data_IF_061133895706
#
_entry.id   IF_061133895706
#
_cell.length_a   1.000
_cell.length_b   1.000
_cell.length_c   1.000
_cell.angle_alpha   90.00
_cell.angle_beta   90.00
_cell.angle_gamma   90.00
#
_symmetry.space_group_name_H-M   'P 1'
#
loop_
_entity.id
_entity.type
_entity.pdbx_description
1 polymer ?
#
# COMPACT_ATOMS: atom_id res chain seq x y z
N UNK A 1 -14.82 -54.96 20.30
CA UNK A 1 -14.59 -54.21 21.03
C UNK A 1 -13.15 -53.41 20.08
N UNK A 2 -13.35 -52.97 18.99
CA UNK A 2 -12.64 -52.24 18.21
C UNK A 2 -13.46 -51.02 16.80
N UNK A 3 -14.09 -50.04 17.68
CA UNK A 3 -14.73 -48.79 16.87
C UNK A 3 -14.04 -47.80 17.60
N UNK A 4 -13.31 -47.47 18.42
CA UNK A 4 -12.82 -46.19 18.74
C UNK A 4 -11.61 -45.57 18.52
N UNK A 5 -10.41 -46.48 17.72
CA UNK A 5 -9.31 -45.93 17.02
C UNK A 5 -9.48 -44.84 15.67
N UNK A 6 -10.39 -44.56 15.17
CA UNK A 6 -10.61 -44.09 13.73
C UNK A 6 -10.98 -42.99 13.69
N UNK A 7 -11.59 -42.60 14.99
CA UNK A 7 -12.08 -41.04 15.09
C UNK A 7 -10.84 -40.20 15.85
N UNK A 8 -9.95 -40.32 16.16
CA UNK A 8 -8.91 -39.69 16.53
C UNK A 8 -7.83 -39.28 15.61
N UNK A 9 -7.58 -39.84 14.51
CA UNK A 9 -7.05 -39.68 13.47
C UNK A 9 -7.11 -38.34 12.59
N UNK A 10 -8.62 -37.64 12.73
CA UNK A 10 -9.07 -36.50 11.99
C UNK A 10 -8.83 -34.76 12.65
N UNK A 11 -8.36 -35.26 14.32
CA UNK A 11 -8.46 -34.46 14.54
C UNK A 11 -7.00 -33.29 14.63
N UNK A 12 -5.80 -34.00 13.80
CA UNK A 12 -4.43 -34.11 13.56
C UNK A 12 -4.61 -33.13 12.19
N UNK A 13 -5.25 -32.76 11.32
CA UNK A 13 -5.56 -32.26 10.07
C UNK A 13 -5.69 -30.84 10.65
N UNK A 14 -5.24 -30.02 11.42
CA UNK A 14 -5.62 -28.76 11.79
C UNK A 14 -4.44 -27.74 12.12
N UNK A 15 -3.45 -28.66 11.73
CA UNK A 15 -1.92 -28.32 12.22
C UNK A 15 -1.31 -27.94 10.94
N UNK A 16 -2.06 -28.01 9.34
CA UNK A 16 -1.11 -27.96 8.04
C UNK A 16 -1.56 -26.97 7.37
N UNK A 17 -2.75 -26.35 7.90
CA UNK A 17 -3.20 -24.62 6.93
C UNK A 17 -2.61 -23.55 7.65
N UNK A 18 -1.35 -23.00 8.13
CA UNK A 18 -0.81 -21.77 8.16
C UNK A 18 -1.04 -21.27 6.82
N UNK A 19 -2.03 -20.46 6.67
CA UNK A 19 -2.32 -19.50 5.24
C UNK A 19 -1.69 -18.26 6.23
N UNK A 20 -0.34 -17.97 5.89
CA UNK A 20 -0.13 -17.06 6.16
C UNK A 20 -0.35 -15.85 5.11
N UNK A 21 -1.40 -15.39 5.28
CA UNK A 21 -2.20 -13.84 4.75
C UNK A 21 -1.02 -13.74 4.30
N UNK A 22 -0.70 -13.34 3.05
CA UNK A 22 0.62 -12.58 1.99
C UNK A 22 0.71 -11.07 3.00
N UNK A 23 1.73 -11.01 3.23
CA UNK A 23 2.19 -9.62 4.24
C UNK A 23 2.71 -8.79 2.83
N UNK A 24 1.83 -7.46 2.99
CA UNK A 24 1.67 -6.79 2.30
C UNK A 24 3.13 -6.05 2.15
N UNK A 25 3.40 -5.67 0.74
CA UNK A 25 4.55 -4.35 0.60
C UNK A 25 3.73 -2.92 0.45
N UNK A 26 4.79 -1.91 1.76
CA UNK A 26 4.00 -0.94 2.88
C UNK A 26 4.59 0.40 1.98
N UNK A 27 3.64 1.43 2.20
CA UNK A 27 4.57 2.51 2.15
C UNK A 27 4.56 3.59 3.46
N UNK A 28 5.42 3.99 3.73
CA UNK A 28 5.75 4.66 4.91
C UNK A 28 6.51 6.08 4.47
N UNK A 29 5.52 7.17 5.03
CA UNK A 29 5.55 8.56 4.50
C UNK A 29 6.23 9.48 6.00
N UNK A 30 7.24 10.03 6.17
CA UNK A 30 8.28 10.71 7.21
C UNK A 30 7.93 12.07 7.03
N UNK A 31 6.78 12.72 7.68
CA UNK A 31 7.12 14.65 7.72
C UNK A 31 7.88 14.99 7.99
N UNK A 32 8.50 15.76 7.99
CA UNK A 32 9.71 16.80 8.09
C UNK A 32 9.57 17.28 9.97
N UNK A 33 8.17 17.43 9.86
CA UNK A 33 7.89 17.97 11.23
C UNK A 33 6.44 17.78 11.62
N UNK A 34 6.04 17.79 13.25
CA UNK A 34 4.27 17.67 13.26
C UNK A 34 3.52 19.13 12.82
N UNK A 35 4.15 19.95 12.30
CA UNK A 35 3.52 21.72 12.08
C UNK A 35 2.05 20.83 10.85
N UNK A 36 0.92 21.68 11.16
CA UNK A 36 -0.11 21.50 9.92
C UNK A 36 0.37 21.61 8.45
N UNK A 37 1.64 22.37 7.93
CA UNK A 37 2.04 22.59 6.71
C UNK A 37 2.83 21.57 6.41
N UNK A 38 3.94 21.00 7.47
CA UNK A 38 4.56 19.65 7.11
C UNK A 38 3.68 18.20 7.13
N UNK A 39 2.49 18.54 7.84
CA UNK A 39 1.27 17.70 7.71
C UNK A 39 0.50 17.26 6.47
N UNK A 40 0.51 18.10 5.98
CA UNK A 40 -0.47 18.64 4.79
C UNK A 40 0.36 18.35 3.45
N UNK A 41 1.84 18.77 3.57
CA UNK A 41 2.44 18.74 2.04
C UNK A 41 2.74 17.58 2.35
N UNK A 42 2.88 16.52 3.57
CA UNK A 42 3.29 14.85 3.24
C UNK A 42 2.00 14.27 2.53
N UNK A 43 1.08 14.53 2.58
CA UNK A 43 -0.66 13.84 2.39
C UNK A 43 -0.21 14.57 0.42
N UNK A 44 0.17 15.59 0.31
CA UNK A 44 -0.10 15.37 -1.41
C UNK A 44 1.04 15.12 -1.80
N UNK A 45 2.75 14.99 -1.43
CA UNK A 45 3.65 13.74 -1.23
C UNK A 45 3.52 12.41 -1.76
N UNK A 46 2.48 12.44 -0.59
CA UNK A 46 1.70 11.07 -0.67
C UNK A 46 0.69 10.40 -2.13
N UNK A 47 -0.19 11.69 -2.15
CA UNK A 47 -0.66 11.62 -3.61
C UNK A 47 -0.14 11.46 -5.08
N UNK A 48 0.52 12.31 -5.05
CA UNK A 48 1.60 12.05 -6.19
C UNK A 48 2.62 11.15 -6.53
N UNK A 49 3.29 10.20 -5.30
CA UNK A 49 3.32 9.08 -5.65
C UNK A 49 2.79 7.66 -5.79
N UNK A 50 1.57 7.87 -5.30
CA UNK A 50 0.50 7.03 -5.31
C UNK A 50 0.01 6.86 -6.88
N UNK A 51 0.17 8.18 -7.34
CA UNK A 51 -0.37 8.55 -9.39
C UNK A 51 1.16 8.06 -9.69
N UNK A 52 2.26 8.35 -9.48
CA UNK A 52 3.02 8.21 -10.25
C UNK A 52 3.26 6.62 -10.61
N UNK A 53 3.22 5.76 -9.53
CA UNK A 53 3.72 4.23 -9.24
C UNK A 53 2.64 3.20 -9.34
N UNK A 54 1.22 4.13 -10.18
CA UNK A 54 -0.52 3.68 -10.22
C UNK A 54 0.34 2.31 -11.49
N UNK A 55 0.25 2.53 -12.38
CA UNK A 55 0.80 1.93 -13.84
C UNK A 55 1.37 0.28 -13.81
N UNK A 56 2.67 0.67 -12.89
CA UNK A 56 3.67 -0.28 -12.74
C UNK A 56 3.24 -1.11 -11.83
N UNK A 57 2.38 -0.78 -10.27
CA UNK A 57 2.28 -1.44 -9.92
C UNK A 57 0.71 -2.37 -9.99
N UNK A 58 0.17 -1.89 -10.58
CA UNK A 58 -1.21 -2.58 -11.17
C UNK A 58 -0.26 -4.20 -12.14
N UNK A 59 0.51 -3.48 -12.73
CA UNK A 59 1.31 -4.72 -13.83
C UNK A 59 2.23 -5.61 -12.71
N UNK A 60 2.52 -5.78 -11.53
CA UNK A 60 2.79 -6.59 -10.91
C UNK A 60 1.87 -7.75 -10.30
N UNK A 61 2.47 -9.00 -9.96
CA UNK A 61 1.35 -10.12 -9.86
C UNK A 61 1.85 -10.63 -8.38
N UNK A 62 3.16 -10.31 -8.00
CA UNK A 62 3.18 -10.37 -6.52
C UNK A 62 4.04 -9.54 -5.60
N UNK A 63 4.19 -9.55 -4.46
CA UNK A 63 5.08 -8.37 -3.48
C UNK A 63 6.48 -8.10 -4.18
N UNK A 64 7.15 -9.39 -4.58
CA UNK A 64 8.56 -9.12 -4.48
C UNK A 64 8.66 -8.24 -5.95
N UNK A 65 7.70 -8.22 -6.89
CA UNK A 65 7.62 -7.79 -8.51
C UNK A 65 7.32 -6.26 -7.67
N UNK A 66 6.47 -5.99 -7.14
CA UNK A 66 6.11 -4.60 -6.63
C UNK A 66 7.24 -4.25 -5.93
N UNK A 67 8.16 -4.90 -5.17
CA UNK A 67 9.37 -4.47 -4.35
C UNK A 67 10.52 -4.07 -5.43
N UNK A 68 10.83 -4.84 -6.26
CA UNK A 68 11.63 -4.58 -7.24
C UNK A 68 11.46 -3.36 -8.54
N UNK A 69 9.99 -3.43 -8.69
CA UNK A 69 9.46 -2.04 -9.30
C UNK A 69 9.94 -0.91 -8.84
N UNK A 70 9.78 -0.79 -7.44
CA UNK A 70 9.60 0.20 -6.63
C UNK A 70 11.19 0.27 -6.25
N UNK A 71 12.16 -0.15 -6.35
CA UNK A 71 13.54 -0.23 -6.32
C UNK A 71 14.13 -0.11 -7.67
N UNK A 72 13.66 0.09 -8.74
CA UNK A 72 13.97 0.53 -10.18
C UNK A 72 13.61 1.82 -10.38
N UNK A 73 12.77 2.49 -9.72
CA UNK A 73 11.65 4.13 -9.99
C UNK A 73 11.86 4.46 -9.17
N UNK A 74 13.37 4.46 -7.84
CA UNK A 74 13.47 5.23 -6.58
C UNK A 74 14.05 6.43 -6.79
N UNK A 75 14.57 6.50 -7.74
CA UNK A 75 15.23 8.06 -7.94
C UNK A 75 13.64 9.08 -8.53
N UNK A 76 12.80 8.40 -9.15
CA UNK A 76 11.99 9.16 -9.82
C UNK A 76 10.99 9.56 -9.02
N UNK A 77 10.73 8.54 -7.72
CA UNK A 77 9.87 8.62 -6.82
C UNK A 77 10.64 10.03 -5.69
N UNK A 78 11.97 9.68 -5.54
CA UNK A 78 12.29 11.11 -4.84
C UNK A 78 12.08 12.63 -5.80
N UNK A 79 12.37 12.62 -6.99
CA UNK A 79 12.55 13.15 -7.82
C UNK A 79 10.50 14.04 -8.07
N UNK A 80 9.68 13.19 -7.83
CA UNK A 80 8.33 13.56 -8.04
C UNK A 80 8.03 14.21 -6.26
N UNK A 81 8.59 13.74 -5.18
CA UNK A 81 8.35 14.19 -3.46
C UNK A 81 9.30 15.20 -4.04
N UNK A 82 10.74 15.87 -4.54
CA UNK A 82 10.92 17.02 -4.62
C UNK A 82 9.82 18.17 -5.21
N UNK A 83 9.62 17.34 -6.73
CA UNK A 83 9.01 18.67 -7.24
C UNK A 83 7.67 19.16 -6.32
N UNK A 84 7.03 18.43 -5.64
CA UNK A 84 5.91 18.23 -5.14
C UNK A 84 6.22 19.73 -3.20
N UNK A 85 7.18 19.24 -3.08
CA UNK A 85 7.77 19.76 -1.99
C UNK A 85 8.49 21.44 -2.38
N UNK A 86 8.79 21.17 -3.95
CA UNK A 86 9.44 23.01 -4.32
C UNK A 86 8.05 23.35 -5.01
N UNK A 87 6.95 22.94 -5.85
CA UNK A 87 5.83 23.46 -5.84
C UNK A 87 5.29 24.02 -4.91
N UNK A 88 5.20 23.51 -3.48
CA UNK A 88 4.21 24.18 -2.16
C UNK A 88 5.14 24.73 -1.50
N UNK A 89 6.40 25.46 -2.30
CA UNK A 89 7.55 25.93 -1.45
C UNK A 89 8.51 25.49 -0.09
N UNK A 90 8.88 24.52 0.12
CA UNK A 90 9.55 24.02 0.85
C UNK A 90 11.05 24.01 0.71
N UNK A 91 12.16 24.17 1.75
CA UNK A 91 13.08 24.55 1.65
C UNK A 91 14.18 22.47 1.88
N UNK A 92 13.73 21.52 2.19
CA UNK A 92 13.92 20.76 2.22
C UNK A 92 13.54 19.90 1.09
N UNK A 93 14.17 18.61 1.16
CA UNK A 93 14.11 17.25 0.50
C UNK A 93 13.24 16.30 0.78
N UNK A 94 13.21 15.51 -0.19
CA UNK A 94 12.80 13.88 -0.03
C UNK A 94 14.04 12.90 -0.10
N UNK A 95 13.99 11.90 0.63
CA UNK A 95 14.87 10.71 0.59
C UNK A 95 14.16 9.30 0.38
N UNK A 96 14.40 8.49 0.23
CA UNK A 96 13.54 7.52 0.09
C UNK A 96 14.59 6.36 0.15
N UNK A 97 13.46 4.78 0.87
CA UNK A 97 14.74 3.73 1.28
C UNK A 97 13.52 2.60 1.10
N UNK A 98 13.99 1.29 0.58
CA UNK A 98 13.13 0.56 0.70
C UNK A 98 14.13 -0.29 1.60
N UNK A 99 13.28 -1.25 2.56
CA UNK A 99 13.80 -1.54 3.13
C UNK A 99 12.38 -2.59 4.76
N UNK A 100 13.22 -3.31 5.43
CA UNK A 100 12.20 -3.42 6.20
C UNK A 100 11.73 -2.78 7.85
N UNK A 101 10.94 -2.20 8.05
CA UNK A 101 10.57 -1.59 9.14
C UNK A 101 9.36 -1.68 9.92
N UNK A 102 9.20 -1.31 11.20
CA UNK A 102 8.17 -1.91 11.94
C UNK A 102 7.29 -0.82 12.09
N UNK A 103 5.98 -1.40 11.83
CA UNK A 103 4.78 -0.62 11.58
C UNK A 103 3.77 -1.23 13.03
N UNK A 104 3.06 -0.10 13.80
CA UNK A 104 2.41 -0.93 14.73
C UNK A 104 1.04 -1.19 14.44
N UNK A 105 -0.13 -1.58 15.05
CA UNK A 105 -1.17 -2.13 14.43
C UNK A 105 -2.06 -1.09 13.37
N UNK A 106 -2.38 -1.64 12.06
CA UNK A 106 -3.74 -0.38 11.56
C UNK A 106 -4.54 -1.65 10.87
N UNK A 107 -5.62 -0.58 10.91
CA UNK A 107 -6.72 -1.27 10.20
C UNK A 107 -7.38 -0.65 9.20
N UNK A 108 -7.68 -0.95 7.96
CA UNK A 108 -8.32 -0.29 7.41
C UNK A 108 -9.51 -0.96 7.10
N UNK A 109 -10.48 -0.27 6.47
CA UNK A 109 -12.16 -0.78 6.50
C UNK A 109 -12.37 -2.09 7.42
N UNK A 110 -12.27 -3.42 6.95
CA UNK A 110 -13.05 -4.37 8.42
C UNK A 110 -11.58 -5.17 8.42
N UNK A 111 -10.29 -5.21 7.51
CA UNK A 111 -8.86 -6.04 8.12
C UNK A 111 -8.05 -4.77 8.90
N UNK A 112 -7.60 -5.96 9.75
CA UNK A 112 -6.42 -5.35 10.60
C UNK A 112 -5.10 -6.03 10.18
N UNK A 113 -4.06 -5.34 10.09
CA UNK A 113 -2.71 -5.77 10.11
C UNK A 113 -2.14 -5.22 11.23
N UNK A 114 -1.44 -6.35 11.36
CA UNK A 114 -0.95 -6.35 13.00
C UNK A 114 0.23 -6.02 13.30
N UNK A 115 0.82 -5.20 14.35
CA UNK A 115 2.12 -4.48 14.45
C UNK A 115 3.26 -5.52 14.28
N UNK A 116 4.18 -5.06 13.33
CA UNK A 116 5.38 -5.87 13.45
C UNK A 116 6.03 -5.28 11.96
N UNK A 117 7.27 -6.28 11.59
CA UNK A 117 8.35 -5.69 10.09
C UNK A 117 7.54 -6.11 8.90
N UNK A 118 7.43 -5.11 8.52
CA UNK A 118 6.88 -5.20 7.01
C UNK A 118 8.26 -4.84 5.67
N UNK A 119 8.33 -5.21 4.93
CA UNK A 119 8.84 -4.54 3.46
C UNK A 119 8.00 -3.57 3.27
N UNK A 120 8.92 -2.33 3.29
CA UNK A 120 7.89 -1.27 2.43
C UNK A 120 9.34 -0.22 1.84
N UNK A 121 8.34 0.47 1.21
CA UNK A 121 8.89 2.04 0.64
C UNK A 121 8.66 2.70 1.79
N UNK A 122 9.81 3.30 2.02
CA UNK A 122 10.14 4.53 3.38
C UNK A 122 10.50 5.88 2.68
N UNK A 123 9.61 7.30 2.69
CA UNK A 123 10.38 8.22 2.36
C UNK A 123 10.38 9.35 3.34
N UNK A 124 11.32 9.93 3.39
CA UNK A 124 11.31 10.91 4.92
C UNK A 124 11.58 12.70 3.81
N UNK A 125 10.46 13.02 4.58
CA UNK A 125 11.00 14.63 4.04
C UNK A 125 11.44 14.87 5.10
N UNK A 126 12.50 15.84 4.56
CA UNK A 126 13.52 17.15 5.32
C UNK A 126 14.21 16.05 6.96
N UNK A 127 13.92 16.35 8.01
CA UNK A 127 14.41 15.65 8.89
C UNK A 127 13.94 14.55 9.25
N UNK A 128 12.79 14.49 8.96
CA UNK A 128 11.61 13.06 9.17
C UNK A 128 11.57 13.20 10.37
N UNK A 129 11.31 13.89 11.59
CA UNK A 129 10.90 13.84 12.46
C UNK A 129 8.95 14.06 13.38
N UNK A 130 8.30 14.34 11.97
CA UNK A 130 7.01 14.68 11.90
C UNK A 130 6.54 13.71 11.95
N UNK A 131 4.91 13.09 12.27
CA UNK A 131 4.24 12.08 12.23
C UNK A 131 3.96 11.31 10.95
N UNK A 132 4.01 10.05 11.43
CA UNK A 132 4.46 9.06 10.32
C UNK A 132 3.23 8.77 9.24
N UNK A 133 2.72 8.87 7.91
CA UNK A 133 1.97 8.23 7.49
C UNK A 133 1.79 6.53 6.99
N UNK A 134 0.84 5.59 7.11
CA UNK A 134 1.16 4.58 6.94
C UNK A 134 0.13 4.42 5.21
N UNK A 135 0.72 3.76 4.52
CA UNK A 135 -0.19 2.95 3.53
C UNK A 135 0.07 1.40 3.11
N UNK A 136 -0.84 0.93 2.63
CA UNK A 136 -0.34 -0.39 1.47
C UNK A 136 -0.26 0.23 0.36
N UNK A 137 0.96 -0.51 -0.05
CA UNK A 137 0.81 -0.38 -1.20
C UNK A 137 0.38 -1.32 -2.64
N UNK A 138 0.33 -2.21 -2.31
CA UNK A 138 -0.42 -3.22 -2.77
C UNK A 138 -1.01 -4.28 -2.39
N UNK A 139 -2.21 -4.62 -2.86
CA UNK A 139 -3.39 -4.59 -2.74
C UNK A 139 -3.42 -6.00 -2.39
N UNK A 140 -4.56 -6.76 -0.89
CA UNK A 140 -5.92 -6.53 -1.37
C UNK A 140 -6.61 -5.01 -0.62
N UNK A 141 -6.00 -4.80 0.16
CA UNK A 141 -6.43 -3.76 1.05
C UNK A 141 -6.39 -2.25 0.28
N UNK A 142 -5.80 -1.52 -0.76
CA UNK A 142 -5.70 -0.59 -1.07
C UNK A 142 -7.16 -0.11 -1.51
N UNK A 143 -7.92 -0.60 -1.76
CA UNK A 143 -9.46 -0.29 -1.62
C UNK A 143 -10.69 -0.91 -0.98
N UNK A 144 -10.81 -1.24 -0.39
CA UNK A 144 -11.58 -1.74 0.58
C UNK A 144 -12.40 -1.16 1.28
N UNK A 145 -12.73 0.54 1.59
CA UNK A 145 -13.88 1.09 1.66
C UNK A 145 -14.29 2.04 0.56
N UNK A 146 -15.10 1.60 -0.54
CA UNK A 146 -16.56 2.00 -0.63
C UNK A 146 -17.22 1.21 -1.41
N UNK A 147 -17.73 0.45 -0.09
CA UNK A 147 -19.27 -0.59 0.04
C UNK A 147 -19.20 -1.36 -1.03
N UNK A 148 -19.58 -3.06 0.22
CA UNK A 148 -20.94 -3.94 0.00
C UNK A 148 -20.64 -4.80 -1.35
N UNK A 149 -20.23 -5.82 -0.60
CA UNK A 149 -20.79 -7.39 -0.50
C UNK A 149 -20.02 -8.14 -1.95
N UNK A 150 -19.68 -9.59 -1.18
CA UNK A 150 -20.32 -10.90 -1.74
C UNK A 150 -20.06 -11.77 -3.37
N UNK A 151 -19.35 -13.12 -2.78
CA UNK A 151 -18.87 -14.03 -3.23
C UNK A 151 -17.89 -13.98 -4.53
N UNK A 152 -17.53 -15.98 -4.79
CA UNK A 152 -16.69 -16.45 -4.64
C UNK A 152 -16.49 -16.70 -6.62
N UNK A 153 -15.04 -16.12 -6.75
CA UNK A 153 -13.76 -17.37 -7.75
C UNK A 153 -13.99 -16.55 -9.34
N UNK A 154 -12.69 -16.74 -10.01
CA UNK A 154 -11.81 -16.12 -11.18
C UNK A 154 -11.64 -14.39 -10.61
N UNK A 155 -10.61 -14.26 -10.55
CA UNK A 155 -9.97 -13.06 -10.47
C UNK A 155 -9.95 -12.54 -12.11
N UNK A 156 -10.75 -12.20 -12.43
CA UNK A 156 -10.99 -11.00 -13.34
C UNK A 156 -10.88 -9.56 -12.83
N UNK A 157 -9.70 -9.07 -13.23
CA UNK A 157 -9.55 -8.00 -12.76
C UNK A 157 -9.97 -6.58 -13.45
N UNK A 158 -11.51 -6.57 -12.95
CA UNK A 158 -12.42 -4.82 -13.05
C UNK A 158 -11.77 -4.25 -12.68
N UNK A 159 -11.10 -3.44 -13.12
CA UNK A 159 -10.61 -2.17 -12.28
C UNK A 159 -11.23 -1.31 -12.44
N UNK A 160 -12.39 -0.80 -11.18
CA UNK A 160 -13.59 0.56 -10.96
C UNK A 160 -12.20 1.45 -11.05
N UNK A 161 -10.93 1.28 -10.53
CA UNK A 161 -10.19 2.56 -11.39
C UNK A 161 -10.33 2.79 -12.72
N UNK A 162 -10.16 2.01 -13.47
CA UNK A 162 -10.35 2.07 -15.33
C UNK A 162 -11.80 2.51 -15.61
N UNK A 163 -12.42 2.36 -14.94
CA UNK A 163 -14.05 2.53 -14.88
C UNK A 163 -14.37 4.54 -14.35
N UNK A 164 -13.71 4.58 -13.44
CA UNK A 164 -13.67 5.83 -12.82
C UNK A 164 -12.50 7.05 -13.35
N UNK A 165 -11.73 6.31 -14.21
CA UNK A 165 -11.04 7.59 -14.78
C UNK A 165 -11.32 7.56 -16.53
N UNK A 166 -11.89 7.31 -16.66
CA UNK A 166 -13.04 6.81 -18.01
C UNK A 166 -14.07 8.06 -17.65
N UNK A 167 -14.51 7.76 -16.60
CA UNK A 167 -15.50 8.72 -16.07
C UNK A 167 -15.05 10.39 -15.65
N UNK A 168 -13.79 10.26 -15.31
CA UNK A 168 -12.77 11.66 -15.30
C UNK A 168 -12.14 12.35 -15.84
N UNK A 169 -11.95 11.19 -16.88
CA UNK A 169 -11.16 11.98 -18.01
C UNK A 169 -12.37 12.05 -19.50
N UNK A 170 -13.53 11.58 -19.45
CA UNK A 170 -14.99 11.37 -20.54
C UNK A 170 -15.19 13.24 -20.64
N UNK A 171 -14.96 14.06 -19.64
CA UNK A 171 -15.27 14.93 -19.81
C UNK A 171 -14.80 16.03 -21.26
N UNK A 172 -14.54 15.58 -22.77
CA UNK A 172 -14.41 16.40 -23.42
C UNK A 172 -15.25 16.75 -24.84
N UNK A 173 -16.06 17.71 -24.35
CA UNK A 173 -17.21 18.14 -25.66
C UNK A 173 -17.40 17.67 -27.03
N UNK A 174 -18.25 17.74 -27.28
CA UNK A 174 -18.99 18.00 -28.54
C UNK A 174 -20.69 17.41 -28.94
N UNK A 175 -21.06 18.63 -28.93
CA UNK A 175 -22.65 18.57 -29.68
C UNK A 175 -23.73 19.09 -28.80
#
# INVERSE_FOLDING_TARGET
MKKVALTILIFLLCLGQCGCAPSPFRLHILANSDSAEDQAVKLKVRDAILELTEEGVLQCHNKEDAKDYMQAHLEEIVARADEVLQEENFPYRATAEIGRFDFPDKTYGDVTYPAGEYDALRIKLGAAEGQNWWCVMFPPLCLVNMEDTADSQEVEYDSVILEWLRGLFGGGNQG
#
